data_IF_643723625485
#
_entry.id   IF_643723625485
#
_cell.length_a   1.000
_cell.length_b   1.000
_cell.length_c   1.000
_cell.angle_alpha   90.00
_cell.angle_beta   90.00
_cell.angle_gamma   90.00
#
_symmetry.space_group_name_H-M   'P 1'
#
loop_
_entity.id
_entity.type
_entity.pdbx_description
1 polymer ?
#
# COMPACT_ATOMS: atom_id res chain seq x y z
N UNK A 1 13.49 -1.59 14.92
CA UNK A 1 11.94 -1.37 15.20
C UNK A 1 11.56 -1.05 14.44
N UNK A 2 9.93 -1.69 15.06
CA UNK A 2 9.37 -0.93 13.84
C UNK A 2 8.83 0.16 14.09
N UNK A 3 8.43 0.63 12.63
CA UNK A 3 8.04 2.24 13.03
C UNK A 3 6.32 2.27 13.13
N UNK A 4 6.08 2.89 13.73
CA UNK A 4 4.51 3.33 14.20
C UNK A 4 4.07 4.30 13.03
N UNK A 5 2.88 4.09 12.14
CA UNK A 5 2.41 5.13 11.56
C UNK A 5 0.77 5.26 11.98
N UNK A 6 0.97 6.80 12.43
CA UNK A 6 -1.21 7.13 13.04
C UNK A 6 -1.97 7.31 11.81
N UNK A 7 -3.14 6.59 11.72
CA UNK A 7 -3.82 7.57 10.12
C UNK A 7 -5.10 8.05 11.12
N UNK A 8 -5.32 9.29 10.74
CA UNK A 8 -6.98 9.78 10.41
C UNK A 8 -7.47 9.57 9.68
N UNK A 9 -7.97 8.57 9.06
CA UNK A 9 -8.93 8.40 7.80
C UNK A 9 -10.71 7.99 7.46
N UNK A 10 -11.48 8.93 7.18
CA UNK A 10 -12.56 8.05 7.35
C UNK A 10 -13.34 7.11 6.22
N UNK A 11 -12.72 7.43 5.06
CA UNK A 11 -13.12 6.45 4.18
C UNK A 11 -12.46 4.94 4.20
N UNK A 12 -12.93 3.95 4.46
CA UNK A 12 -12.44 2.68 4.70
C UNK A 12 -11.57 2.16 3.06
N UNK A 13 -12.37 2.43 2.27
CA UNK A 13 -11.46 2.19 0.98
C UNK A 13 -10.17 2.89 1.00
N UNK A 14 -10.02 3.94 1.33
CA UNK A 14 -8.65 4.66 1.38
C UNK A 14 -7.95 4.01 2.73
N UNK A 15 -8.50 3.54 4.16
CA UNK A 15 -7.71 2.64 4.84
C UNK A 15 -7.49 1.21 4.52
N UNK A 16 -7.96 0.82 3.54
CA UNK A 16 -7.77 -0.85 2.94
C UNK A 16 -6.51 -0.66 2.31
N UNK A 17 -6.54 0.81 1.42
CA UNK A 17 -5.34 0.94 0.34
C UNK A 17 -3.73 0.88 1.23
N UNK A 18 -3.82 1.93 2.28
CA UNK A 18 -2.79 1.99 3.33
C UNK A 18 -2.36 0.96 3.86
N UNK A 19 -3.43 0.00 4.07
CA UNK A 19 -2.99 -1.39 4.98
C UNK A 19 -2.37 -2.46 4.04
N UNK A 20 -3.22 -2.45 2.71
CA UNK A 20 -2.56 -3.25 1.91
C UNK A 20 -1.08 -3.19 1.36
N UNK A 21 -1.02 -1.91 0.83
CA UNK A 21 0.13 -1.27 0.63
C UNK A 21 1.23 -1.61 1.71
N UNK A 22 1.16 -1.48 2.76
CA UNK A 22 2.51 -1.37 3.87
C UNK A 22 2.63 -2.79 4.70
N UNK A 23 1.05 -4.08 4.27
CA UNK A 23 1.45 -5.40 4.62
C UNK A 23 2.72 -6.10 4.54
N UNK A 24 3.63 -5.75 3.74
CA UNK A 24 4.82 -6.50 4.14
C UNK A 24 6.29 -5.46 4.15
N UNK A 25 5.94 -4.23 4.84
CA UNK A 25 6.71 -3.43 5.45
C UNK A 25 6.76 -3.41 6.49
N UNK A 26 7.97 -3.07 7.61
CA UNK A 26 8.20 -3.25 8.87
C UNK A 26 7.48 -2.13 9.97
N UNK A 27 6.25 -1.56 9.04
CA UNK A 27 5.87 -0.79 10.29
C UNK A 27 4.52 -1.32 10.61
N UNK A 28 3.63 -0.55 11.91
CA UNK A 28 3.13 -0.81 12.08
C UNK A 28 2.19 0.38 12.25
N UNK A 29 0.60 0.33 12.02
CA UNK A 29 -0.35 0.84 11.29
C UNK A 29 -1.38 0.95 12.42
N UNK A 30 -1.70 2.24 12.92
CA UNK A 30 -3.22 2.30 13.22
C UNK A 30 -4.23 3.41 13.03
N UNK A 31 -5.11 3.22 12.61
CA UNK A 31 -6.23 3.84 11.72
C UNK A 31 -7.81 4.12 13.20
N UNK A 32 -7.74 5.57 12.90
CA UNK A 32 -8.93 5.92 13.95
C UNK A 32 -9.53 7.24 13.13
N UNK A 33 -10.80 6.90 13.75
CA UNK A 33 -11.98 7.85 12.91
C UNK A 33 -12.03 9.22 13.23
N UNK A 34 -11.91 9.43 14.97
CA UNK A 34 -12.06 10.06 16.11
C UNK A 34 -11.18 11.33 16.02
N UNK A 35 -11.41 12.43 15.70
CA UNK A 35 -10.03 13.74 15.71
C UNK A 35 -9.71 13.99 17.26
N UNK A 36 -10.03 13.74 18.24
CA UNK A 36 -9.88 13.88 20.02
C UNK A 36 -9.22 12.49 19.87
N UNK A 37 -10.06 11.15 20.22
CA UNK A 37 -9.28 10.06 20.38
C UNK A 37 -7.97 10.12 19.33
N UNK A 38 -8.17 10.25 18.59
CA UNK A 38 -6.61 10.27 17.38
C UNK A 38 -5.59 11.19 18.02
N UNK A 39 -5.62 12.13 18.63
CA UNK A 39 -4.66 13.08 19.11
C UNK A 39 -4.22 12.25 20.63
N UNK A 40 -5.16 11.98 21.49
CA UNK A 40 -4.62 11.14 22.43
C UNK A 40 -3.83 9.97 22.43
N UNK A 41 -3.90 9.04 20.93
CA UNK A 41 -3.33 8.27 20.42
C UNK A 41 -2.07 8.69 20.03
N UNK A 42 -1.82 10.20 19.16
CA UNK A 42 -0.47 10.43 19.19
C UNK A 42 0.14 10.92 20.07
N UNK A 43 -0.09 11.14 21.62
CA UNK A 43 -0.04 11.77 22.48
C UNK A 43 0.88 10.66 23.58
N UNK A 44 0.21 9.49 23.32
CA UNK A 44 0.20 8.38 24.28
C UNK A 44 1.41 7.17 23.46
N UNK A 45 1.38 7.40 21.85
CA UNK A 45 2.23 5.92 21.51
C UNK A 45 3.20 6.84 20.87
N UNK A 46 3.31 8.23 20.27
CA UNK A 46 4.39 8.90 19.94
C UNK A 46 5.10 8.00 18.95
N UNK A 47 4.01 8.32 17.53
CA UNK A 47 4.29 7.72 16.09
C UNK A 47 5.36 8.48 15.36
N UNK A 48 6.09 8.00 14.43
CA UNK A 48 6.96 8.23 13.85
C UNK A 48 6.44 8.92 12.24
N UNK A 49 5.29 8.58 12.29
CA UNK A 49 4.55 9.56 11.18
C UNK A 49 3.05 9.35 11.53
N UNK A 50 2.63 10.86 10.86
CA UNK A 50 0.83 10.80 10.64
C UNK A 50 0.84 11.30 9.48
N UNK A 51 -0.89 10.03 8.99
CA UNK A 51 -1.78 11.06 7.93
C UNK A 51 -3.10 11.49 8.23
N UNK A 52 -2.89 12.40 7.84
CA UNK A 52 -4.53 12.96 8.25
C UNK A 52 -5.25 13.48 7.61
N UNK A 53 -6.62 12.93 7.18
CA UNK A 53 -6.60 13.41 6.22
C UNK A 53 -7.78 14.76 6.10
N UNK A 54 -8.27 15.25 4.56
CA UNK A 54 -8.36 17.04 4.59
C UNK A 54 -10.39 16.34 4.09
N UNK A 55 -11.06 15.24 4.90
CA UNK A 55 -12.61 15.17 4.51
C UNK A 55 -13.12 16.08 5.13
N UNK A 56 -12.63 16.26 6.58
CA UNK A 56 -13.33 17.31 7.83
C UNK A 56 -11.95 18.16 7.92
N UNK A 57 -11.83 19.73 6.75
CA UNK A 57 -10.92 20.34 7.07
C UNK A 57 -10.64 21.65 8.57
N UNK A 58 -12.07 21.72 9.10
CA UNK A 58 -12.07 22.38 9.99
C UNK A 58 -11.50 21.31 11.46
N UNK A 59 -11.75 20.44 11.80
CA UNK A 59 -11.81 19.59 12.70
C UNK A 59 -9.73 19.01 12.27
N UNK A 60 -9.73 18.67 11.25
CA UNK A 60 -8.47 17.90 11.02
C UNK A 60 -7.07 18.94 11.11
N UNK A 61 -7.55 20.14 10.89
CA UNK A 61 -6.90 21.16 11.27
C UNK A 61 -6.43 22.09 12.04
N UNK A 62 -7.70 21.73 12.65
CA UNK A 62 -7.38 21.75 14.48
C UNK A 62 -6.64 20.56 15.42
N UNK A 63 -7.00 19.21 14.80
CA UNK A 63 -5.97 18.55 15.24
C UNK A 63 -4.48 18.64 15.17
N UNK A 64 -4.02 19.16 13.87
CA UNK A 64 -3.21 19.61 13.46
C UNK A 64 -2.18 20.64 14.61
N UNK A 65 -2.45 21.81 14.49
CA UNK A 65 -2.71 22.47 15.69
C UNK A 65 -2.33 22.24 16.91
N UNK A 66 -3.20 21.23 17.29
CA UNK A 66 -3.21 21.22 18.66
C UNK A 66 -1.47 19.87 18.47
N UNK A 67 -1.17 19.54 17.48
CA UNK A 67 -0.27 18.40 17.33
C UNK A 67 1.16 19.35 17.28
N UNK A 68 0.95 20.75 16.82
CA UNK A 68 2.28 21.41 16.93
C UNK A 68 2.25 22.61 18.14
N UNK A 69 0.91 22.47 18.86
CA UNK A 69 1.41 23.15 19.95
C UNK A 69 1.74 22.55 21.20
N UNK A 70 1.86 21.02 21.19
CA UNK A 70 2.61 20.46 22.35
C UNK A 70 3.92 19.95 22.11
N UNK A 71 4.48 20.47 22.66
CA UNK A 71 6.50 20.25 22.85
C UNK A 71 6.64 18.97 22.56
N UNK A 72 5.99 18.01 23.36
CA UNK A 72 6.16 16.21 23.03
C UNK A 72 6.52 15.78 21.62
N UNK A 73 5.57 16.60 20.75
CA UNK A 73 4.87 15.61 19.51
C UNK A 73 4.93 16.46 18.62
N UNK A 74 5.26 17.70 18.55
CA UNK A 74 5.31 19.01 17.85
C UNK A 74 5.88 18.62 16.42
N UNK A 75 7.30 18.22 16.72
CA UNK A 75 8.48 17.61 15.59
C UNK A 75 8.18 16.41 14.63
N UNK A 76 6.66 15.51 14.62
CA UNK A 76 6.35 14.09 14.21
C UNK A 76 5.96 14.90 13.11
N UNK A 77 6.62 14.44 12.13
CA UNK A 77 6.22 14.68 10.28
C UNK A 77 4.57 14.30 10.01
N UNK A 78 3.45 15.10 9.60
CA UNK A 78 2.07 14.95 9.09
C UNK A 78 1.91 15.34 7.69
N UNK A 79 1.49 14.09 7.33
CA UNK A 79 1.18 13.78 5.67
C UNK A 79 -0.24 14.30 5.39
N UNK A 80 -0.50 14.95 4.08
CA UNK A 80 -2.22 15.49 4.18
C UNK A 80 -2.68 14.52 3.45
N UNK A 81 -3.56 13.55 3.48
CA UNK A 81 -4.73 12.99 2.66
C UNK A 81 -5.86 13.66 1.74
N UNK A 82 -5.56 14.62 0.68
CA UNK A 82 -6.12 15.19 0.46
C UNK A 82 -7.17 15.11 -1.07
N UNK A 83 -8.26 15.07 -0.63
CA UNK A 83 -9.27 14.79 -2.43
C UNK A 83 -8.96 15.17 -3.63
N UNK A 84 -9.07 14.73 -4.61
CA UNK A 84 -7.94 15.41 -5.80
C UNK A 84 -8.41 16.52 -6.11
N UNK A 85 -10.30 17.13 -5.91
CA UNK A 85 -10.43 17.77 -6.43
C UNK A 85 -10.47 19.35 -4.75
N UNK A 86 -9.51 18.75 -4.42
CA UNK A 86 -9.83 19.83 -2.69
C UNK A 86 -8.74 20.82 -3.45
N UNK A 87 -9.30 22.30 -3.58
CA UNK A 87 -8.20 23.63 -3.59
C UNK A 87 -7.66 23.79 -2.15
N UNK A 88 -6.53 23.02 -2.00
CA UNK A 88 -5.12 22.99 -1.00
C UNK A 88 -4.62 24.24 -1.17
N UNK A 89 -4.73 25.30 -0.07
CA UNK A 89 -3.99 26.52 -0.04
C UNK A 89 -2.60 26.14 0.38
N UNK A 90 -1.40 26.63 -0.12
CA UNK A 90 0.09 26.05 0.25
C UNK A 90 0.47 26.94 1.70
N UNK A 91 -0.27 28.26 1.76
CA UNK A 91 0.26 29.11 2.84
C UNK A 91 -1.27 28.19 4.06
N UNK A 92 -1.95 27.44 4.06
CA UNK A 92 -2.50 26.77 4.85
C UNK A 92 -1.65 25.42 5.30
N UNK A 93 -1.39 24.84 4.70
CA UNK A 93 0.13 23.68 4.57
C UNK A 93 1.18 23.94 5.47
N UNK A 94 1.33 25.47 4.74
CA UNK A 94 3.17 25.99 5.33
C UNK A 94 2.52 26.43 7.40
N UNK A 95 1.35 26.89 7.32
CA UNK A 95 0.65 27.77 8.79
C UNK A 95 0.75 26.61 9.63
N UNK A 96 0.12 25.00 9.07
CA UNK A 96 -0.26 23.93 9.79
C UNK A 96 1.40 23.32 9.66
N UNK A 97 2.39 23.28 9.21
CA UNK A 97 3.46 22.82 9.41
C UNK A 97 3.55 21.75 8.69
N UNK A 98 2.92 21.35 7.79
CA UNK A 98 2.02 19.91 6.66
C UNK A 98 3.99 19.81 5.85
N UNK A 99 4.34 18.50 6.47
CA UNK A 99 5.01 17.81 6.01
C UNK A 99 4.99 17.59 4.82
N UNK A 100 3.72 17.19 4.19
CA UNK A 100 3.68 16.36 2.67
C UNK A 100 2.01 16.44 2.63
N UNK A 101 2.07 15.75 1.06
CA UNK A 101 0.41 15.74 1.01
C UNK A 101 0.75 14.28 -0.24
N UNK A 102 -0.70 14.03 0.20
CA UNK A 102 -0.91 12.85 -1.06
C UNK A 102 -1.96 12.96 -1.36
N UNK A 103 -2.65 13.04 -2.71
CA UNK A 103 -4.04 12.90 -3.40
C UNK A 103 -4.54 11.84 -3.69
N UNK A 104 -5.99 11.43 -3.14
CA UNK A 104 -6.65 10.91 -3.34
C UNK A 104 -7.25 10.75 -4.79
N UNK A 105 -7.90 9.83 -5.44
CA UNK A 105 -6.98 8.08 -5.00
C UNK A 105 -5.30 7.97 -5.37
N UNK A 106 -4.80 7.35 -4.84
CA UNK A 106 -3.25 6.96 -4.78
C UNK A 106 -2.84 5.76 -5.03
N UNK A 107 -1.82 5.79 -5.34
CA UNK A 107 -1.30 3.63 -5.90
C UNK A 107 -0.10 3.67 -4.50
N UNK A 108 0.31 2.34 -4.38
CA UNK A 108 1.10 2.07 -3.27
C UNK A 108 2.58 2.86 -3.03
N UNK A 109 2.88 2.43 -4.71
CA UNK A 109 4.25 3.29 -4.66
C UNK A 109 3.95 4.87 -4.69
N UNK A 110 2.89 5.45 -4.86
CA UNK A 110 3.23 6.87 -4.41
C UNK A 110 3.27 6.84 -3.13
N UNK A 111 2.50 6.37 -2.16
CA UNK A 111 2.51 6.16 -0.72
C UNK A 111 3.89 5.59 -0.27
N UNK A 112 4.42 4.78 -0.30
CA UNK A 112 5.75 3.87 -0.40
C UNK A 112 6.44 5.24 -0.55
N UNK A 113 6.29 6.21 -1.52
CA UNK A 113 8.14 6.82 -1.78
C UNK A 113 7.22 7.72 -0.96
N UNK A 114 6.56 8.33 -0.43
CA UNK A 114 6.04 9.37 0.53
C UNK A 114 6.18 9.44 2.03
N UNK A 115 6.45 7.99 2.27
CA UNK A 115 6.42 7.10 3.80
C UNK A 115 7.92 7.31 3.76
N UNK A 116 8.82 7.13 2.64
CA UNK A 116 9.99 6.77 2.81
C UNK A 116 11.14 8.28 2.57
N UNK A 117 10.33 9.08 2.71
CA UNK A 117 10.97 10.51 3.05
C UNK A 117 10.97 10.33 4.58
N UNK A 118 10.59 10.28 5.35
CA UNK A 118 10.60 10.34 6.54
C UNK A 118 10.76 9.29 7.30
N UNK A 119 10.68 7.41 7.37
CA UNK A 119 10.44 6.43 7.65
C UNK A 119 11.22 5.34 7.01
N UNK A 120 11.84 4.13 7.53
CA UNK A 120 12.58 3.53 6.15
C UNK A 120 11.36 2.28 6.64
N UNK A 121 11.17 1.77 4.97
CA UNK A 121 10.18 0.96 4.74
C UNK A 121 11.08 -0.74 4.54
N UNK A 122 11.83 -0.59 4.26
CA UNK A 122 12.89 -1.70 4.05
C UNK A 122 13.99 -2.12 5.42
N UNK A 123 14.23 -3.23 5.71
CA UNK A 123 15.24 -3.58 6.83
C UNK A 123 16.71 -3.45 5.72
N UNK A 124 16.36 -3.26 4.59
CA UNK A 124 17.14 -3.75 3.58
C UNK A 124 17.55 -1.98 2.52
N UNK A 125 17.19 -0.99 2.56
CA UNK A 125 17.06 0.09 2.38
C UNK A 125 18.82 0.94 2.12
N UNK A 126 19.80 0.36 2.62
CA UNK A 126 20.87 0.48 2.38
C UNK A 126 21.77 -0.53 1.23
N UNK A 127 21.30 -1.57 0.66
CA UNK A 127 22.48 -1.98 0.03
C UNK A 127 22.05 -1.46 -1.59
N UNK A 128 22.11 -0.64 -2.05
CA UNK A 128 22.53 -0.40 -3.29
C UNK A 128 22.23 -1.84 -4.68
N UNK A 129 21.33 -1.90 -5.43
CA UNK A 129 21.50 -2.59 -6.27
C UNK A 129 22.81 -3.37 -6.57
N UNK A 130 23.11 -4.42 -6.05
CA UNK A 130 24.67 -4.84 -6.73
C UNK A 130 24.25 -4.93 -8.30
N UNK A 131 25.31 -4.04 -9.14
CA UNK A 131 24.90 -4.13 -10.12
C UNK A 131 25.86 -4.92 -11.18
N UNK A 132 25.73 -6.72 -9.92
CA UNK A 132 26.76 -7.25 -11.13
C UNK A 132 25.89 -8.82 -10.26
N UNK A 133 24.17 -8.44 -10.92
CA UNK A 133 24.14 -9.88 -11.14
C UNK A 133 23.27 -10.37 -12.19
N UNK A 134 23.52 -9.76 -13.29
CA UNK A 134 23.08 -10.17 -14.95
C UNK A 134 23.10 -11.75 -15.05
N UNK A 135 23.16 -12.68 -13.41
CA UNK A 135 22.90 -14.02 -14.47
C UNK A 135 21.92 -14.05 -13.57
N UNK A 136 20.61 -13.48 -13.72
CA UNK A 136 19.07 -13.80 -13.99
C UNK A 136 18.55 -14.13 -15.40
N UNK A 137 19.43 -14.74 -16.25
CA UNK A 137 19.15 -14.98 -17.06
C UNK A 137 18.10 -16.10 -16.90
N UNK A 138 16.63 -15.76 -17.03
CA UNK A 138 15.61 -16.53 -17.11
C UNK A 138 16.10 -17.50 -17.90
N UNK A 139 16.31 -19.23 -18.31
CA UNK A 139 16.73 -19.28 -19.43
C UNK A 139 15.39 -20.77 -19.33
N UNK A 140 14.45 -19.35 -20.32
CA UNK A 140 13.36 -20.14 -21.27
C UNK A 140 13.46 -20.95 -21.54
N UNK A 141 14.70 -21.81 -22.28
CA UNK A 141 14.94 -23.04 -22.84
C UNK A 141 14.47 -24.14 -22.17
N UNK A 142 14.43 -24.57 -20.86
CA UNK A 142 13.53 -25.09 -19.82
C UNK A 142 12.49 -24.97 -19.55
N UNK A 143 11.43 -23.54 -19.93
CA UNK A 143 10.36 -23.89 -20.34
C UNK A 143 9.76 -24.69 -21.23
N UNK A 144 10.47 -24.20 -22.97
CA UNK A 144 10.10 -24.49 -24.00
C UNK A 144 10.48 -26.11 -23.94
N UNK A 145 10.95 -26.96 -23.07
CA UNK A 145 11.34 -28.05 -23.04
C UNK A 145 9.78 -28.72 -22.35
N UNK A 146 9.43 -28.59 -20.83
CA UNK A 146 8.21 -28.96 -20.45
C UNK A 146 6.63 -28.60 -21.15
N UNK A 147 6.86 -27.42 -22.04
CA UNK A 147 5.60 -27.26 -23.04
C UNK A 147 5.66 -28.03 -23.78
N UNK A 148 6.41 -28.75 -24.56
CA UNK A 148 6.42 -30.02 -24.98
C UNK A 148 6.17 -30.97 -24.90
N UNK A 149 6.30 -31.48 -23.62
CA UNK A 149 5.84 -32.91 -22.74
C UNK A 149 4.58 -32.69 -22.83
N UNK A 150 4.19 -31.14 -22.33
CA UNK A 150 2.55 -31.16 -22.14
C UNK A 150 2.17 -31.41 -23.73
N UNK A 151 2.57 -30.90 -24.50
CA UNK A 151 1.79 -30.95 -25.89
C UNK A 151 1.93 -32.16 -25.97
N UNK A 152 2.83 -33.16 -26.31
CA UNK A 152 2.84 -35.07 -26.55
C UNK A 152 1.74 -36.01 -25.47
N UNK A 153 1.75 -35.37 -24.13
CA UNK A 153 0.76 -35.75 -23.03
C UNK A 153 -0.93 -35.85 -23.97
N UNK A 154 -1.01 -34.67 -24.07
CA UNK A 154 -2.37 -34.24 -24.72
C UNK A 154 -2.53 -34.74 -25.97
N UNK A 155 -1.69 -34.63 -26.93
CA UNK A 155 -2.05 -36.14 -28.33
C UNK A 155 -2.20 -36.97 -28.42
N UNK A 156 -2.01 -37.84 -27.11
CA UNK A 156 -2.24 -39.34 -26.71
C UNK A 156 -3.63 -39.83 -26.00
N UNK A 157 -3.88 -38.44 -25.36
CA UNK A 157 -5.19 -38.78 -25.03
C UNK A 157 -6.51 -38.44 -26.40
N UNK A 158 -6.01 -37.67 -27.08
CA UNK A 158 -6.76 -37.32 -28.03
C UNK A 158 -7.28 -38.55 -29.32
N UNK A 159 -6.50 -39.47 -28.95
CA UNK A 159 -7.26 -40.74 -29.89
C UNK A 159 -7.98 -41.89 -29.12
N UNK A 160 -8.06 -41.75 -27.81
CA UNK A 160 -9.07 -42.78 -27.00
C UNK A 160 -10.33 -42.30 -27.20
N UNK A 161 -11.04 -40.88 -27.63
CA UNK A 161 -12.33 -40.61 -27.29
C UNK A 161 -12.84 -40.91 -28.70
N UNK A 162 -12.71 -41.52 -30.07
CA UNK A 162 -12.82 -41.95 -31.10
C UNK A 162 -13.53 -43.51 -30.93
N UNK A 163 -13.77 -44.09 -30.39
CA UNK A 163 -14.14 -44.96 -30.11
C UNK A 163 -15.42 -45.78 -29.20
N UNK A 164 -15.80 -44.74 -29.33
CA UNK A 164 -16.96 -44.36 -28.60
C UNK A 164 -18.29 -44.13 -29.26
N UNK A 165 -18.57 -45.42 -30.43
CA UNK A 165 -19.66 -45.16 -31.50
C UNK A 165 -20.93 -46.35 -30.79
N UNK A 166 -21.62 -45.01 -29.98
CA UNK A 166 -23.03 -45.96 -29.53
C UNK A 166 -23.49 -46.63 -30.75
N UNK A 167 -23.56 -47.20 -30.51
CA UNK A 167 -25.24 -48.87 -31.31
C UNK A 167 -25.85 -48.36 -30.23
N UNK A 168 -27.09 -47.64 -30.35
CA UNK A 168 -28.07 -47.37 -29.45
C UNK A 168 -28.60 -49.03 -30.25
N UNK A 169 -29.38 -50.33 -29.42
CA UNK A 169 -30.86 -50.87 -30.06
C UNK A 169 -31.43 -50.60 -30.21
N UNK A 170 -32.42 -50.44 -31.53
CA UNK A 170 -33.77 -50.11 -31.78
C UNK A 170 -34.42 -51.01 -31.05
N UNK A 171 -35.01 -50.73 -30.30
CA UNK A 171 -36.34 -51.35 -29.86
C UNK A 171 -37.28 -51.02 -30.46
N UNK A 172 -38.42 -52.31 -30.87
CA UNK A 172 -39.47 -51.79 -31.17
C UNK A 172 -40.45 -52.11 -29.98
#
# INVERSE_FOLDING_TARGET
>A
MNELILVLEENPEIQAVISASLKDSPVFINQELDPDYFLQQVQNLNPDLIFISNSDCESNYSTCRKIREDPAIKDIPIILLANAKDEIDEDVLREQQINGMLRKPFEASMLKEQISQYISLDENFGAEPDKENDNFAFDISSIDSDLKEIKQQNQGQSQLDSHGTDTIPDSV
#
